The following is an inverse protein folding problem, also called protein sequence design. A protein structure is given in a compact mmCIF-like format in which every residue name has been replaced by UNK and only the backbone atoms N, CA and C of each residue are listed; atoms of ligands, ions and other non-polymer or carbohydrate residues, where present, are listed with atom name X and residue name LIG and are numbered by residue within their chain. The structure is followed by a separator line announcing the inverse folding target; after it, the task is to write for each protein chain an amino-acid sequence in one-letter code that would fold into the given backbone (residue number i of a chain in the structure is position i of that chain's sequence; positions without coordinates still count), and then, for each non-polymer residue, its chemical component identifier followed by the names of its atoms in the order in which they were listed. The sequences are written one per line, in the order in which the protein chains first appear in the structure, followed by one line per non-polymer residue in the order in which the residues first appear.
data_IF_550399465963
#
_entry.id   IF_550399465963
#
_cell.length_a   1.000
_cell.length_b   1.000
_cell.length_c   1.000
_cell.angle_alpha   90.00
_cell.angle_beta   90.00
_cell.angle_gamma   90.00
#
_symmetry.space_group_name_H-M   'P 1'
#
loop_
_entity.id
_entity.type
_entity.pdbx_description
1 polymer ?
#
# COMPACT_ATOMS: atom_id res chain seq x y z
N UNK A 1 73.79 -14.22 -24.36
CA UNK A 1 72.67 -14.48 -24.70
C UNK A 1 71.20 -14.07 -23.46
N UNK A 2 70.41 -13.44 -23.67
CA UNK A 2 69.29 -12.84 -23.07
C UNK A 2 68.11 -13.75 -22.96
N UNK A 3 67.50 -14.30 -22.08
CA UNK A 3 66.28 -15.01 -22.26
C UNK A 3 65.46 -13.92 -22.05
N UNK A 4 64.61 -13.70 -22.27
CA UNK A 4 63.06 -12.71 -22.71
C UNK A 4 62.26 -13.70 -22.00
N UNK A 5 61.64 -14.17 -21.03
CA UNK A 5 60.45 -14.79 -20.13
C UNK A 5 59.28 -13.48 -20.56
N UNK A 6 58.32 -13.97 -21.54
CA UNK A 6 56.89 -13.41 -21.49
C UNK A 6 55.95 -13.88 -20.56
N UNK A 7 55.70 -12.83 -19.33
CA UNK A 7 54.62 -13.26 -18.94
C UNK A 7 53.02 -13.11 -19.61
N UNK A 8 52.43 -13.79 -19.68
CA UNK A 8 50.73 -14.90 -20.09
C UNK A 8 50.15 -13.44 -18.85
N UNK A 9 49.34 -12.52 -18.98
CA UNK A 9 48.39 -12.29 -18.64
C UNK A 9 46.95 -12.66 -18.83
N UNK A 10 46.50 -13.51 -18.10
CA UNK A 10 45.10 -13.99 -17.98
C UNK A 10 44.27 -13.10 -17.93
N UNK A 11 43.09 -12.34 -18.46
CA UNK A 11 42.16 -11.71 -18.56
C UNK A 11 41.10 -12.61 -18.10
N UNK A 12 40.76 -12.48 -17.01
CA UNK A 12 39.39 -13.26 -16.31
C UNK A 12 38.62 -12.08 -16.70
N UNK A 13 37.80 -12.67 -17.79
CA UNK A 13 36.42 -11.53 -18.21
C UNK A 13 35.32 -12.30 -16.95
N UNK A 14 34.79 -11.77 -16.33
CA UNK A 14 33.63 -12.22 -15.16
C UNK A 14 32.45 -11.66 -15.73
N UNK A 15 31.73 -12.35 -16.48
CA UNK A 15 30.80 -12.50 -17.14
C UNK A 15 29.54 -12.48 -15.87
N UNK A 16 28.92 -11.57 -15.54
CA UNK A 16 27.86 -10.98 -14.65
C UNK A 16 26.92 -11.31 -15.23
N UNK A 17 26.33 -12.34 -15.24
CA UNK A 17 24.79 -13.06 -15.65
C UNK A 17 23.80 -12.42 -14.96
N UNK A 18 23.18 -11.16 -15.03
CA UNK A 18 22.08 -10.72 -14.51
C UNK A 18 21.24 -11.33 -15.13
N UNK A 19 20.42 -12.35 -14.43
CA UNK A 19 19.41 -13.28 -14.01
C UNK A 19 18.03 -12.61 -14.37
N UNK A 20 17.23 -11.93 -15.36
CA UNK A 20 16.13 -11.25 -15.09
C UNK A 20 15.43 -12.34 -14.40
N UNK A 21 14.96 -12.44 -13.41
CA UNK A 21 13.91 -13.32 -13.04
C UNK A 21 12.51 -12.57 -13.60
N UNK A 22 11.75 -13.08 -14.62
CA UNK A 22 10.75 -12.91 -15.11
C UNK A 22 9.72 -12.83 -14.10
N UNK A 23 9.32 -11.84 -13.92
CA UNK A 23 7.82 -12.13 -12.53
C UNK A 23 7.18 -12.64 -13.04
N UNK A 24 7.05 -13.78 -12.30
CA UNK A 24 5.20 -14.50 -12.87
C UNK A 24 4.59 -13.83 -12.48
N UNK A 25 3.54 -13.64 -13.33
CA UNK A 25 2.86 -12.39 -13.70
C UNK A 25 1.57 -13.01 -12.81
N UNK A 26 1.31 -14.43 -11.98
CA UNK A 26 0.34 -14.74 -11.35
C UNK A 26 0.92 -14.95 -9.72
N UNK A 27 2.30 -14.10 -9.47
CA UNK A 27 2.60 -14.34 -7.81
C UNK A 27 1.94 -13.46 -7.07
N UNK A 28 1.39 -13.84 -6.24
CA UNK A 28 0.89 -12.63 -5.25
C UNK A 28 1.57 -11.62 -5.09
N UNK A 29 0.96 -9.92 -5.27
CA UNK A 29 1.69 -8.93 -4.99
C UNK A 29 2.63 -9.31 -3.65
N UNK A 30 3.79 -8.97 -3.42
CA UNK A 30 5.02 -8.86 -1.91
C UNK A 30 5.24 -7.73 -2.18
N UNK A 31 5.41 -7.03 -0.62
CA UNK A 31 5.89 -5.44 -0.92
C UNK A 31 7.11 -5.83 -0.57
N UNK A 32 8.36 -5.08 -1.58
CA UNK A 32 9.76 -5.24 -0.90
C UNK A 32 9.88 -4.56 0.96
N UNK A 33 11.13 -4.94 1.19
CA UNK A 33 11.71 -4.09 2.37
C UNK A 33 11.49 -2.66 2.43
N UNK A 34 11.59 -2.21 3.84
CA UNK A 34 11.21 -0.78 4.23
C UNK A 34 12.12 0.37 3.26
N UNK A 35 13.11 0.05 3.39
CA UNK A 35 14.29 0.94 3.00
C UNK A 35 14.64 0.60 1.20
N UNK A 36 13.30 0.32 0.49
CA UNK A 36 13.18 0.48 -1.04
C UNK A 36 12.04 1.40 -1.26
N UNK A 37 11.60 2.26 -0.12
CA UNK A 37 10.28 3.01 -0.45
C UNK A 37 11.23 4.24 0.19
N UNK A 38 11.35 5.37 -0.71
CA UNK A 38 11.62 6.66 -0.51
C UNK A 38 10.84 7.26 0.47
N UNK A 39 9.35 7.31 0.53
CA UNK A 39 8.51 7.50 2.35
C UNK A 39 9.17 6.78 3.23
N UNK A 40 9.50 6.77 4.33
CA UNK A 40 9.22 6.62 5.01
C UNK A 40 10.07 7.47 6.25
N UNK A 41 9.77 6.84 7.54
CA UNK A 41 10.28 7.24 8.31
C UNK A 41 10.68 6.67 9.91
N UNK A 42 11.48 6.91 10.53
CA UNK A 42 12.03 5.74 11.37
C UNK A 42 12.42 6.64 13.04
N UNK A 43 11.25 6.04 13.94
CA UNK A 43 11.53 6.37 15.06
C UNK A 43 11.60 5.09 16.14
N UNK A 44 11.87 5.26 16.91
CA UNK A 44 12.05 4.66 18.29
C UNK A 44 12.41 2.96 18.13
N UNK A 45 13.31 2.80 16.80
CA UNK A 45 13.24 1.53 16.28
C UNK A 45 12.05 1.26 14.99
N UNK A 46 11.43 1.76 15.07
CA UNK A 46 9.96 1.58 14.07
C UNK A 46 10.06 2.16 12.93
N UNK A 47 10.22 1.53 12.09
CA UNK A 47 9.94 2.27 10.31
C UNK A 47 9.08 2.06 10.14
N UNK A 48 8.32 3.02 9.68
CA UNK A 48 7.08 2.81 8.38
C UNK A 48 7.58 3.33 7.15
N UNK A 49 7.51 2.28 6.33
CA UNK A 49 7.16 3.17 4.91
C UNK A 49 6.00 2.78 4.48
N UNK A 50 5.59 4.23 3.39
CA UNK A 50 4.49 3.85 2.56
C UNK A 50 4.67 4.35 1.10
N UNK A 51 3.62 4.00 0.56
CA UNK A 51 3.60 4.14 -0.82
C UNK A 51 2.04 4.56 -1.58
N UNK A 52 1.79 5.39 -1.96
CA UNK A 52 0.47 5.82 -2.82
C UNK A 52 0.27 5.08 -4.19
N UNK A 53 -0.82 4.54 -4.02
CA UNK A 53 -0.97 3.38 -5.46
C UNK A 53 -1.99 4.66 -6.51
N UNK A 54 -1.12 5.55 -6.62
CA UNK A 54 -2.50 6.44 -7.21
C UNK A 54 -2.49 6.43 -8.60
N UNK A 55 -1.61 5.32 -9.57
CA UNK A 55 -1.45 5.43 -10.78
C UNK A 55 -2.06 3.97 -11.32
N UNK A 56 -2.48 3.92 -12.40
CA UNK A 56 -3.06 2.62 -13.25
C UNK A 56 -2.10 1.30 -13.11
N UNK A 57 -0.56 1.98 -13.39
CA UNK A 57 0.33 1.20 -13.55
C UNK A 57 0.84 0.41 -11.92
N UNK A 58 0.78 1.04 -10.90
CA UNK A 58 1.10 0.85 -9.83
C UNK A 58 0.00 -0.20 -9.13
N UNK A 59 -1.25 -0.07 -9.55
CA UNK A 59 -2.75 -0.15 -8.86
C UNK A 59 -2.62 -1.79 -9.48
N UNK A 60 -2.39 -1.84 -10.65
CA UNK A 60 -2.14 -3.61 -11.49
C UNK A 60 -1.15 -4.01 -10.89
N UNK A 61 0.07 -4.16 -10.13
CA UNK A 61 0.79 -4.68 -9.21
C UNK A 61 0.19 -5.36 -8.42
N UNK A 62 -0.87 -4.50 -7.64
CA UNK A 62 -1.23 -5.20 -6.40
C UNK A 62 -2.78 -5.85 -6.70
N UNK A 63 -3.39 -5.36 -7.80
CA UNK A 63 -4.93 -5.47 -7.57
C UNK A 63 -5.41 -6.14 -9.21
N UNK A 64 -4.34 -6.67 -9.89
CA UNK A 64 -4.86 -6.87 -11.25
C UNK A 64 -5.35 -6.31 -12.37
N UNK A 65 -6.71 -6.25 -12.50
CA UNK A 65 -7.21 -5.72 -13.63
C UNK A 65 -8.01 -4.63 -13.05
N UNK A 66 -7.93 -4.37 -11.51
CA UNK A 66 -8.77 -3.18 -10.89
C UNK A 66 -7.94 -2.20 -10.82
N UNK A 67 -8.65 -1.16 -10.81
CA UNK A 67 -8.41 0.28 -10.86
C UNK A 67 -9.13 1.15 -9.75
N UNK A 68 -8.97 1.18 -8.46
CA UNK A 68 -9.87 1.78 -7.15
C UNK A 68 -10.03 3.02 -7.42
N UNK A 69 -8.65 3.65 -7.97
CA UNK A 69 -8.43 5.00 -8.29
C UNK A 69 -9.72 5.54 -9.13
N UNK A 70 -10.14 4.52 -9.90
CA UNK A 70 -11.07 5.22 -10.76
C UNK A 70 -13.12 5.23 -10.33
N UNK A 71 -12.43 4.59 -9.33
CA UNK A 71 -13.78 4.47 -8.47
C UNK A 71 -13.47 5.56 -7.06
N UNK A 72 -12.61 6.63 -7.02
CA UNK A 72 -12.42 7.53 -6.00
C UNK A 72 -11.82 7.22 -5.21
N UNK A 73 -11.16 5.30 -5.13
CA UNK A 73 -10.51 5.35 -4.15
C UNK A 73 -9.06 4.98 -3.83
N UNK A 74 -8.23 5.83 -3.08
CA UNK A 74 -6.84 5.95 -3.00
C UNK A 74 -6.48 4.29 -2.35
N UNK A 75 -6.06 3.53 -2.82
CA UNK A 75 -4.89 2.56 -1.97
C UNK A 75 -3.64 3.26 -1.55
N UNK A 76 -3.82 3.08 -0.75
CA UNK A 76 -2.06 3.54 0.17
C UNK A 76 -0.79 2.39 0.90
N UNK A 77 -0.36 1.93 0.52
CA UNK A 77 0.33 0.52 0.57
C UNK A 77 0.95 1.02 2.03
N UNK A 78 1.16 0.70 3.03
CA UNK A 78 1.96 0.56 4.43
C UNK A 78 2.63 -0.61 5.32
N UNK A 79 3.79 -0.23 5.24
CA UNK A 79 5.02 -1.34 5.74
C UNK A 79 5.63 -1.22 6.91
N UNK A 80 4.91 -1.70 8.41
CA UNK A 80 5.77 -1.56 9.57
C UNK A 80 7.26 -2.51 9.56
N UNK A 81 8.11 -2.16 10.14
CA UNK A 81 9.22 -3.08 10.48
C UNK A 81 9.73 -2.50 12.05
N UNK A 82 9.62 -3.18 13.02
CA UNK A 82 9.70 -3.40 14.14
C UNK A 82 11.39 -3.92 14.15
N UNK A 83 12.18 -3.42 14.71
CA UNK A 83 13.76 -3.14 15.04
C UNK A 83 14.15 -3.18 16.76
N UNK A 84 12.98 -2.70 17.18
CA UNK A 84 13.11 -2.58 18.90
C UNK A 84 12.93 -3.84 19.33
N UNK A 85 12.96 -3.80 20.60
CA UNK A 85 13.26 -5.24 21.91
C UNK A 85 12.03 -5.94 21.93
N UNK A 86 10.73 -4.92 21.49
CA UNK A 86 9.17 -5.20 22.40
C UNK A 86 8.56 -5.53 20.77
N UNK A 87 7.39 -6.67 21.35
CA UNK A 87 6.36 -6.72 20.36
C UNK A 87 5.44 -5.01 20.39
N UNK A 88 5.41 -5.12 19.17
CA UNK A 88 4.28 -3.31 18.53
C UNK A 88 2.76 -4.35 19.05
N UNK A 89 1.79 -3.70 19.36
CA UNK A 89 0.57 -3.84 19.43
C UNK A 89 -0.18 -2.79 18.39
N UNK A 90 -0.87 -3.43 16.77
CA UNK A 90 -1.17 -2.51 15.85
C UNK A 90 -2.75 -2.45 16.08
N UNK A 91 -3.16 -2.94 16.67
CA UNK A 91 -4.96 -3.25 17.44
C UNK A 91 -5.74 -1.86 17.18
N UNK A 92 -4.74 -0.45 18.04
CA UNK A 92 -5.34 0.58 17.48
C UNK A 92 -4.18 1.61 16.66
N UNK A 93 -4.22 0.61 15.76
CA UNK A 93 -3.46 1.69 14.47
C UNK A 93 -4.47 2.40 13.83
N UNK A 94 -4.17 3.42 13.86
CA UNK A 94 -4.99 4.85 13.28
C UNK A 94 -4.44 5.69 11.74
N UNK A 95 -4.78 4.94 10.80
CA UNK A 95 -4.15 5.81 9.21
C UNK A 95 -4.86 6.68 9.13
N UNK A 96 -4.48 8.05 8.48
CA UNK A 96 -5.19 9.29 7.94
C UNK A 96 -4.50 9.51 6.89
N UNK A 97 -5.04 10.17 5.83
CA UNK A 97 -4.39 10.72 4.41
C UNK A 97 -4.58 12.25 5.12
N UNK A 98 -3.42 12.84 4.69
CA UNK A 98 -3.89 14.71 4.85
C UNK A 98 -3.67 15.02 3.70
N UNK A 99 -4.49 15.95 2.85
CA UNK A 99 -4.27 16.49 1.73
C UNK A 99 -3.27 17.66 1.97
N UNK A 100 -3.42 18.08 0.42
CA UNK A 100 -2.46 19.29 0.82
C UNK A 100 -3.05 20.27 1.54
N UNK A 101 -3.85 20.74 1.85
CA UNK A 101 -5.09 22.08 2.87
C UNK A 101 -4.60 20.88 4.31
N UNK A 102 -4.02 20.03 4.44
CA UNK A 102 -4.20 19.41 5.92
C UNK A 102 -5.59 18.77 6.39
N UNK A 103 -6.58 18.56 5.59
CA UNK A 103 -7.76 18.21 5.87
C UNK A 103 -7.54 16.65 5.80
N UNK A 104 -8.22 16.15 7.20
CA UNK A 104 -7.76 14.53 7.10
C UNK A 104 -8.57 13.90 6.71
N UNK A 105 -8.57 12.55 6.04
CA UNK A 105 -9.30 11.78 5.36
C UNK A 105 -8.91 10.02 5.98
N UNK A 106 -9.68 10.09 7.11
CA UNK A 106 -9.94 8.05 7.87
C UNK A 106 -9.66 7.86 6.81
N UNK A 107 -9.21 6.30 6.76
CA UNK A 107 -9.05 5.32 5.84
C UNK A 107 -10.70 4.34 6.04
N UNK A 108 -11.06 3.73 5.67
CA UNK A 108 -12.19 3.20 5.19
C UNK A 108 -12.05 1.70 5.19
N UNK A 109 -12.54 1.42 6.06
CA UNK A 109 -12.37 -0.28 6.36
C UNK A 109 -12.65 -0.98 5.08
N UNK A 110 -11.28 -2.12 4.61
CA UNK A 110 -12.01 -2.61 3.04
C UNK A 110 -13.28 -3.11 2.38
N UNK A 111 -13.93 -3.96 3.97
CA UNK A 111 -15.12 -4.34 3.89
C UNK A 111 -16.51 -3.17 3.27
N UNK A 112 -15.89 -1.85 3.44
CA UNK A 112 -16.90 -0.91 3.11
C UNK A 112 -16.28 -0.11 1.59
N UNK A 113 -14.57 -0.70 1.29
CA UNK A 113 -14.81 0.32 -0.17
C UNK A 113 -15.74 0.02 -1.58
N UNK A 114 -16.21 -1.51 -0.98
CA UNK A 114 -16.87 -1.52 -2.49
C UNK A 114 -18.74 -0.34 -1.66
N UNK A 115 -18.78 -0.08 -0.91
CA UNK A 115 -19.93 1.22 -0.82
C UNK A 115 -19.33 2.42 -1.38
N UNK A 116 -18.40 2.61 -1.80
CA UNK A 116 -18.07 4.28 -2.34
C UNK A 116 -18.65 3.78 -3.92
N UNK A 117 -18.54 5.34 -3.60
CA UNK A 117 -19.70 5.40 -5.73
C UNK A 117 -20.44 4.21 -5.35
N UNK A 118 -21.32 3.09 -4.64
CA UNK A 118 -22.11 2.77 -4.87
C UNK A 118 -23.31 3.29 -5.55
N UNK A 119 -24.05 2.91 -7.24
CA UNK A 119 -24.87 3.84 -7.85
C UNK A 119 -26.20 3.71 -6.36
N UNK A 120 -26.77 4.93 -5.79
CA UNK A 120 -27.80 5.01 -5.05
C UNK A 120 -28.57 3.99 -5.28
N UNK A 121 -29.48 3.80 -4.42
CA UNK A 121 -30.65 2.67 -4.57
C UNK A 121 -31.85 3.23 -5.23
N UNK A 122 -32.21 3.58 -6.00
CA UNK A 122 -33.42 4.31 -7.30
C UNK A 122 -34.25 4.03 -5.93
N UNK A 123 -34.58 5.34 -5.46
CA UNK A 123 -35.63 6.04 -4.77
C UNK A 123 -36.86 5.75 -5.13
N UNK A 124 -37.60 4.88 -4.79
CA UNK A 124 -38.85 4.38 -5.31
C UNK A 124 -39.85 5.39 -4.89
N UNK A 125 -40.14 6.29 -5.57
CA UNK A 125 -41.27 7.43 -5.37
C UNK A 125 -42.72 6.65 -5.86
N UNK A 126 -43.25 7.08 -5.05
CA UNK A 126 -44.49 6.15 -4.53
C UNK A 126 -46.00 6.36 -5.68
N UNK A 127 -45.03 6.28 -7.53
CA UNK A 127 -45.71 6.41 -8.25
C UNK A 127 -46.79 4.53 -8.56
N UNK A 128 -47.56 5.06 -9.48
CA UNK A 128 -48.54 3.49 -10.03
C UNK A 128 -47.37 3.01 -10.46
N UNK A 129 -47.49 1.83 -9.82
CA UNK A 129 -46.88 0.51 -10.17
C UNK A 129 -46.45 0.67 -11.97
N UNK A 130 -45.27 0.27 -12.54
CA UNK A 130 -45.05 0.35 -14.07
C UNK A 130 -45.35 -1.32 -14.04
N UNK A 131 -45.97 -1.68 -14.81
CA UNK A 131 -46.13 -3.21 -15.65
C UNK A 131 -45.40 -3.82 -16.16
N UNK A 132 -43.94 -3.52 -16.11
CA UNK A 132 -42.87 -3.93 -16.59
C UNK A 132 -41.57 -3.19 -15.84
N UNK A 133 -40.99 -5.12 -14.69
CA UNK A 133 -40.13 -4.57 -13.77
C UNK A 133 -38.57 -4.59 -14.65
N UNK A 134 -38.02 -2.99 -14.94
CA UNK A 134 -36.88 -3.01 -15.62
C UNK A 134 -36.47 -4.20 -14.94
N UNK A 135 -35.36 -5.21 -16.17
CA UNK A 135 -34.43 -5.47 -15.96
C UNK A 135 -32.97 -5.30 -15.49
N UNK A 136 -32.75 -4.41 -14.09
CA UNK A 136 -31.74 -3.67 -13.62
C UNK A 136 -30.44 -4.73 -13.87
N UNK A 137 -29.71 -4.98 -14.79
CA UNK A 137 -28.43 -5.43 -15.28
C UNK A 137 -27.42 -5.34 -14.46
N UNK A 138 -28.04 -5.44 -12.91
CA UNK A 138 -26.81 -5.58 -12.02
C UNK A 138 -25.49 -5.64 -12.38
N UNK A 139 -24.64 -4.72 -13.25
CA UNK A 139 -23.52 -4.57 -13.52
C UNK A 139 -22.72 -4.31 -11.84
N UNK A 140 -22.14 -6.04 -11.48
CA UNK A 140 -21.11 -6.17 -10.25
C UNK A 140 -20.60 -4.53 -10.02
N UNK A 141 -20.37 -4.70 -8.72
CA UNK A 141 -19.71 -3.25 -8.22
C UNK A 141 -18.24 -3.79 -8.47
N UNK A 142 -17.45 -3.01 -9.30
CA UNK A 142 -15.97 -3.78 -9.47
C UNK A 142 -14.73 -3.68 -8.24
N UNK A 143 -15.32 -2.96 -7.28
CA UNK A 143 -14.84 -2.67 -5.90
C UNK A 143 -15.23 -4.06 -4.95
N UNK A 144 -16.07 -4.80 -5.06
CA UNK A 144 -16.81 -6.49 -4.69
C UNK A 144 -15.88 -7.27 -4.69
N UNK A 145 -14.73 -6.60 -4.79
CA UNK A 145 -12.86 -8.02 -5.22
C UNK A 145 -12.64 -8.07 -4.02
N UNK A 146 -12.45 -9.38 -3.61
CA UNK A 146 -12.02 -9.93 -2.75
C UNK A 146 -10.44 -9.24 -2.49
N UNK A 147 -9.58 -9.14 -3.54
CA UNK A 147 -8.48 -8.84 -3.50
C UNK A 147 -8.27 -7.60 -2.55
N UNK A 148 -9.63 -6.03 -2.46
CA UNK A 148 -9.47 -5.43 -1.62
C UNK A 148 -9.27 -5.69 -0.25
N UNK A 149 -10.09 -6.91 0.15
CA UNK A 149 -9.87 -7.23 1.52
C UNK A 149 -9.23 -8.21 1.47
N UNK A 150 -8.25 -9.00 0.96
CA UNK A 150 -6.94 -9.69 0.74
C UNK A 150 -5.87 -9.13 0.88
N UNK A 151 -6.01 -8.00 0.52
CA UNK A 151 -4.62 -6.77 0.74
C UNK A 151 -4.72 -5.98 1.39
N UNK A 152 -5.84 -5.99 2.83
CA UNK A 152 -5.81 -4.79 3.51
C UNK A 152 -4.72 -5.20 4.28
N UNK A 153 -4.31 -3.89 5.39
CA UNK A 153 -3.54 -4.02 6.48
C UNK A 153 -4.38 -5.14 7.71
N UNK A 154 -3.87 -6.30 7.90
CA UNK A 154 -4.27 -7.02 9.25
C UNK A 154 -3.44 -6.95 10.19
N UNK A 155 -2.15 -7.14 10.49
CA UNK A 155 -1.62 -7.15 11.14
C UNK A 155 -2.36 -6.40 12.50
N UNK A 156 -2.09 -7.61 14.08
CA UNK A 156 -2.73 -6.84 15.21
C UNK A 156 -1.48 -6.77 16.02
N UNK A 157 -0.67 -7.51 15.78
CA UNK A 157 0.72 -7.44 16.69
C UNK A 157 1.75 -7.56 16.11
N UNK A 158 3.08 -7.26 16.19
CA UNK A 158 3.97 -7.28 15.39
C UNK A 158 5.19 -7.54 16.31
N UNK A 159 6.15 -8.68 16.61
CA UNK A 159 6.97 -9.39 16.83
C UNK A 159 8.39 -8.46 16.84
N UNK A 160 9.50 -8.44 17.23
CA UNK A 160 10.44 -7.96 17.49
C UNK A 160 11.00 -8.61 15.86
N UNK A 161 12.09 -7.85 15.21
CA UNK A 161 12.43 -8.05 14.23
C UNK A 161 11.39 -8.52 13.19
N UNK A 162 10.18 -8.36 13.35
CA UNK A 162 9.64 -8.48 11.84
C UNK A 162 8.81 -7.30 11.14
N UNK A 163 8.12 -7.50 10.15
CA UNK A 163 7.43 -7.02 9.60
C UNK A 163 5.88 -6.54 9.15
N UNK A 164 5.40 -6.03 8.86
CA UNK A 164 3.99 -6.28 8.24
C UNK A 164 3.45 -5.57 7.56
N UNK A 165 2.66 -5.55 6.70
CA UNK A 165 2.37 -4.87 5.01
C UNK A 165 1.16 -4.98 4.91
N UNK A 166 0.12 -4.09 4.21
CA UNK A 166 -1.04 -3.98 4.12
C UNK A 166 -1.27 -2.70 3.33
N UNK A 167 -2.91 -2.62 2.69
CA UNK A 167 -3.34 -1.12 2.32
C UNK A 167 -4.49 -0.73 2.97
N UNK A 168 -4.23 0.66 3.17
CA UNK A 168 -5.18 1.59 3.63
C UNK A 168 -5.73 2.17 2.45
N UNK A 169 -6.95 1.99 1.97
CA UNK A 169 -8.16 2.80 1.64
C UNK A 169 -8.74 4.01 1.66
N UNK A 170 -8.74 4.85 0.93
CA UNK A 170 -9.32 6.51 1.49
C UNK A 170 -9.81 7.28 0.25
N UNK A 171 -11.19 7.54 0.15
CA UNK A 171 -11.88 8.26 -0.22
C UNK A 171 -10.80 9.70 -1.03
N UNK A 172 -10.25 9.43 -1.50
CA UNK A 172 -9.48 10.62 -1.90
C UNK A 172 -8.95 10.61 -2.94
N UNK A 173 -7.64 11.58 -3.90
CA UNK A 173 -6.76 11.43 -4.67
C UNK A 173 -5.89 11.92 -4.22
N UNK A 174 -4.68 11.40 -4.58
CA UNK A 174 -3.29 11.76 -4.69
C UNK A 174 -3.15 13.25 -4.67
N UNK A 175 -2.43 13.93 -4.23
CA UNK A 175 -1.96 15.32 -4.67
C UNK A 175 -0.14 15.47 -3.71
N UNK A 176 0.33 16.60 -4.53
CA UNK A 176 1.64 17.17 -4.01
C UNK A 176 0.96 17.64 -2.67
N UNK A 177 2.22 17.71 -1.86
CA UNK A 177 1.56 18.09 -0.33
C UNK A 177 1.12 17.45 0.51
N UNK A 178 1.00 16.39 0.15
CA UNK A 178 -0.17 15.23 1.08
C UNK A 178 0.86 14.67 2.08
N UNK A 179 0.55 14.04 2.96
CA UNK A 179 1.12 13.17 3.80
C UNK A 179 0.45 11.39 4.58
N UNK A 180 0.93 10.83 4.92
CA UNK A 180 0.22 10.27 5.56
C UNK A 180 0.98 10.06 7.14
N UNK A 181 -0.36 10.14 8.06
CA UNK A 181 -0.40 9.83 9.60
C UNK A 181 -0.52 9.14 10.26
N UNK A 182 0.12 8.29 10.91
CA UNK A 182 -0.26 6.95 11.59
C UNK A 182 -0.07 7.53 13.50
N UNK A 183 -1.29 6.95 14.15
CA UNK A 183 -1.14 6.91 15.61
C UNK A 183 -1.60 5.67 15.88
N UNK A 184 -1.28 5.46 17.37
CA UNK A 184 -1.67 4.12 18.08
C UNK A 184 -0.95 2.79 18.03
N UNK A 185 0.29 3.21 17.45
CA UNK A 185 1.27 1.68 17.83
C UNK A 185 1.58 1.88 18.94
N UNK A 186 1.40 0.77 19.82
CA UNK A 186 1.89 0.35 21.50
C UNK A 186 2.73 -0.48 21.30
N UNK A 187 3.68 -0.42 22.79
CA UNK A 187 4.80 -1.96 22.64
C UNK A 187 3.49 -2.75 23.69
N UNK A 188 3.34 -3.83 23.16
CA UNK A 188 3.03 -4.44 24.44
C UNK A 188 3.17 -4.92 25.87
N UNK A 189 4.41 -4.85 26.34
CA UNK A 189 4.60 -5.12 27.53
C UNK A 189 3.77 -3.56 28.60
N UNK A 190 4.31 -2.38 28.28
CA UNK A 190 4.17 -1.47 28.90
C UNK A 190 2.68 -0.80 28.16
N UNK A 191 1.96 -0.97 27.15
CA UNK A 191 1.23 -0.42 26.54
C UNK A 191 1.78 1.71 26.05
N UNK A 192 2.91 1.43 26.58
CA UNK A 192 3.21 2.87 26.17
C UNK A 192 3.29 2.85 24.60
N UNK A 193 2.03 4.04 24.35
CA UNK A 193 2.29 4.02 23.23
C UNK A 193 3.33 5.38 22.11
N UNK A 194 3.60 4.85 21.57
CA UNK A 194 4.70 5.39 20.45
C UNK A 194 4.14 6.77 19.88
N UNK A 195 5.11 7.35 19.47
CA UNK A 195 4.91 9.19 19.21
C UNK A 195 4.27 8.90 17.41
N UNK A 196 3.57 9.48 17.03
CA UNK A 196 2.94 9.38 15.94
C UNK A 196 3.91 9.51 14.58
N UNK A 197 3.58 9.18 13.26
CA UNK A 197 4.14 9.26 12.21
C UNK A 197 3.29 10.42 11.18
N UNK A 198 4.53 10.84 10.73
CA UNK A 198 3.77 11.78 9.91
C UNK A 198 4.99 12.06 8.61
N UNK A 199 4.67 11.23 7.86
CA UNK A 199 5.19 10.78 6.53
C UNK A 199 4.25 11.56 4.93
N UNK A 200 5.43 12.61 4.34
CA UNK A 200 5.19 12.93 3.08
C UNK A 200 5.39 12.55 2.18
N UNK A 201 4.38 12.11 1.04
CA UNK A 201 3.90 11.83 0.29
C UNK A 201 4.56 11.99 -1.48
N UNK A 202 5.54 13.33 -0.97
CA UNK A 202 5.82 13.90 -2.72
C UNK A 202 7.30 12.92 -2.94
N UNK A 203 8.06 12.67 -2.35
CA UNK A 203 9.12 11.40 -2.67
C UNK A 203 8.21 10.30 -3.61
N UNK A 204 7.05 10.00 -3.86
CA UNK A 204 6.87 8.77 -4.50
C UNK A 204 5.78 9.40 -5.17
N UNK A 205 5.80 10.84 -5.87
CA UNK A 205 5.71 11.41 -7.65
C UNK A 205 7.28 11.74 -7.93
N UNK A 206 8.35 11.92 -7.35
CA UNK A 206 9.82 12.40 -8.06
C UNK A 206 10.18 10.85 -8.82
N UNK A 207 9.39 9.38 -8.76
CA UNK A 207 9.42 8.57 -9.56
C UNK A 207 8.75 7.87 -11.00
N UNK A 208 8.14 9.15 -11.41
CA UNK A 208 7.48 9.32 -12.48
C UNK A 208 8.21 9.51 -13.61
#
# INVERSE_FOLDING_TARGET
MRKMSFASKSLVLLLSIFAARGADKNAPFKPGPTESYPCRQTQEKVTVAVQPFDTEEKTRLAFDKLDPNRYGVLPVLVIIRNDGPSTLMLDGLRVEYLTESRQKVEAIPSREVAKVNAPGRPHISGGPLPTQIPRSSTKKNPLTNWTIEGRAFAAKALPSGESASGFFYFEARHRSGAALYLTGLREAPSRRELFYFEIPLDAALDGR
#
